data_IF_913875646127
#
_entry.id   IF_913875646127
#
_cell.length_a   1.000
_cell.length_b   1.000
_cell.length_c   1.000
_cell.angle_alpha   90.00
_cell.angle_beta   90.00
_cell.angle_gamma   90.00
#
_symmetry.space_group_name_H-M   'P 1'
#
loop_
_entity.id
_entity.type
_entity.pdbx_description
1 polymer ?
#
# COMPACT_ATOMS: atom_id res chain seq x y z
N UNK A 1 -27.12 -3.33 4.69
CA UNK A 1 -27.42 -3.79 3.03
C UNK A 1 -27.28 -2.37 2.28
N UNK A 2 -28.70 -2.42 2.33
CA UNK A 2 -29.24 -0.78 1.65
C UNK A 2 -28.15 0.26 1.88
N UNK A 3 -28.09 0.55 2.78
CA UNK A 3 -27.19 2.04 2.92
C UNK A 3 -25.46 1.32 2.43
N UNK A 4 -24.79 0.27 2.42
CA UNK A 4 -23.75 -0.15 2.32
C UNK A 4 -23.95 -0.09 0.75
N UNK A 5 -24.56 -0.68 0.11
CA UNK A 5 -24.87 -0.85 -1.16
C UNK A 5 -24.46 0.50 -1.99
N UNK A 6 -25.29 1.93 -1.50
CA UNK A 6 -25.34 3.36 -1.88
C UNK A 6 -23.97 3.88 -1.55
N UNK A 7 -23.36 3.66 -0.28
CA UNK A 7 -22.38 4.08 0.13
C UNK A 7 -20.94 3.72 -1.02
N UNK A 8 -20.84 2.34 -1.30
CA UNK A 8 -19.32 1.67 -1.68
C UNK A 8 -20.18 1.98 -3.46
N UNK A 9 -21.55 1.78 -3.86
CA UNK A 9 -21.71 2.65 -5.00
C UNK A 9 -21.09 4.02 -5.35
N UNK A 10 -21.55 5.23 -4.18
CA UNK A 10 -21.07 6.20 -4.37
C UNK A 10 -19.70 6.09 -4.70
N UNK A 11 -18.72 5.70 -3.96
CA UNK A 11 -17.81 5.88 -3.47
C UNK A 11 -16.77 5.43 -4.75
N UNK A 12 -17.00 4.06 -5.59
CA UNK A 12 -16.79 3.87 -6.75
C UNK A 12 -16.90 4.73 -7.83
N UNK A 13 -17.82 5.72 -7.88
CA UNK A 13 -17.98 6.06 -8.82
C UNK A 13 -17.49 7.98 -8.72
N UNK A 14 -16.97 7.90 -7.20
CA UNK A 14 -16.22 8.91 -6.87
C UNK A 14 -14.47 8.91 -7.13
N UNK A 15 -13.95 7.38 -6.88
CA UNK A 15 -12.77 7.21 -7.41
C UNK A 15 -12.48 6.94 -8.71
N UNK A 16 -13.56 6.25 -9.52
CA UNK A 16 -13.59 6.73 -11.14
C UNK A 16 -13.36 7.86 -11.54
N UNK A 17 -14.20 8.71 -11.06
CA UNK A 17 -14.25 10.10 -11.52
C UNK A 17 -13.01 10.95 -11.25
N UNK A 18 -12.66 10.89 -10.08
CA UNK A 18 -11.15 11.65 -9.60
C UNK A 18 -9.51 10.84 -10.28
N UNK A 19 -9.68 9.42 -10.76
CA UNK A 19 -8.53 9.03 -11.09
C UNK A 19 -8.96 8.46 -12.97
N UNK A 20 -9.81 9.46 -13.29
CA UNK A 20 -10.55 8.45 -14.79
C UNK A 20 -9.42 8.91 -15.51
N UNK A 21 -8.34 9.87 -15.73
CA UNK A 21 -7.32 10.06 -16.49
C UNK A 21 -6.47 8.46 -16.54
N UNK A 22 -6.43 7.74 -15.26
CA UNK A 22 -5.67 6.53 -15.47
C UNK A 22 -5.52 5.54 -16.48
N UNK A 23 -7.11 5.41 -17.15
CA UNK A 23 -7.57 5.04 -18.56
C UNK A 23 -6.58 5.72 -19.33
N UNK A 24 -6.37 6.58 -20.14
CA UNK A 24 -5.42 7.36 -20.94
C UNK A 24 -4.45 6.79 -21.07
N UNK A 25 -3.52 6.61 -19.90
CA UNK A 25 -2.24 6.26 -19.43
C UNK A 25 -2.25 4.37 -20.68
N UNK A 26 -1.13 4.35 -21.14
CA UNK A 26 -0.57 3.44 -22.11
C UNK A 26 0.23 2.69 -21.14
N UNK A 27 0.91 1.47 -21.77
CA UNK A 27 2.21 0.83 -21.29
C UNK A 27 3.21 1.86 -21.17
N UNK A 28 4.08 1.76 -19.96
CA UNK A 28 5.39 2.60 -19.82
C UNK A 28 6.40 1.83 -18.54
N UNK A 29 7.71 2.28 -18.82
CA UNK A 29 8.47 1.96 -18.61
C UNK A 29 8.64 0.05 -18.32
N UNK A 30 8.48 -0.32 -16.27
CA UNK A 30 8.21 -1.71 -16.56
C UNK A 30 7.53 -2.66 -17.31
N UNK A 31 6.09 -1.66 -17.37
CA UNK A 31 5.05 -2.50 -18.47
C UNK A 31 5.63 -3.52 -19.37
N UNK A 32 6.66 -2.97 -20.15
CA UNK A 32 7.10 -3.43 -21.52
C UNK A 32 8.07 -5.04 -20.91
N UNK A 33 8.92 -4.66 -19.92
CA UNK A 33 9.36 -5.91 -19.48
C UNK A 33 8.68 -6.87 -18.90
N UNK A 34 7.30 -6.75 -17.72
CA UNK A 34 6.62 -7.10 -17.45
C UNK A 34 5.51 -8.16 -19.08
N UNK A 35 5.21 -7.58 -19.75
CA UNK A 35 4.95 -8.03 -20.84
C UNK A 35 5.74 -9.15 -21.96
N UNK A 36 6.93 -8.57 -21.52
CA UNK A 36 7.93 -9.60 -22.03
C UNK A 36 7.97 -10.84 -21.48
N UNK A 37 8.34 -11.07 -20.18
CA UNK A 37 8.35 -11.98 -19.05
C UNK A 37 6.94 -13.11 -19.12
N UNK A 38 5.75 -12.47 -19.83
CA UNK A 38 4.37 -12.73 -19.16
C UNK A 38 4.37 -13.65 -20.19
N UNK A 39 4.53 -13.54 -21.95
CA UNK A 39 4.63 -14.03 -23.30
C UNK A 39 4.85 -15.41 -23.26
N UNK A 40 3.89 -16.63 -22.69
CA UNK A 40 3.92 -17.89 -22.83
C UNK A 40 2.84 -18.40 -23.60
N UNK A 41 3.32 -19.43 -24.28
CA UNK A 41 2.29 -20.54 -25.40
C UNK A 41 2.03 -21.73 -24.75
N UNK A 42 2.15 -22.11 -23.53
CA UNK A 42 1.98 -23.22 -22.67
C UNK A 42 1.73 -23.29 -21.31
N UNK A 43 0.51 -24.28 -20.69
CA UNK A 43 0.77 -24.55 -19.52
C UNK A 43 1.40 -24.51 -18.45
N UNK A 44 2.58 -25.09 -18.90
CA UNK A 44 3.42 -25.30 -18.36
C UNK A 44 4.23 -24.18 -18.40
N UNK A 45 4.51 -23.06 -19.15
CA UNK A 45 4.82 -21.76 -19.04
C UNK A 45 4.10 -21.19 -17.96
N UNK A 46 2.85 -21.52 -18.05
CA UNK A 46 2.36 -20.62 -16.37
C UNK A 46 2.69 -21.13 -15.53
N UNK A 47 2.64 -22.23 -15.03
CA UNK A 47 3.26 -22.93 -14.06
C UNK A 47 4.11 -22.56 -13.55
N UNK A 48 5.55 -22.13 -14.73
CA UNK A 48 6.67 -21.41 -14.18
C UNK A 48 6.75 -20.19 -13.66
N UNK A 49 5.52 -19.39 -14.06
CA UNK A 49 5.21 -18.10 -13.70
C UNK A 49 5.48 -18.45 -11.77
N UNK A 50 5.53 -19.24 -11.46
CA UNK A 50 5.67 -19.56 -9.60
C UNK A 50 6.93 -20.20 -9.49
N UNK A 51 7.68 -20.24 -10.39
CA UNK A 51 8.96 -20.56 -9.99
C UNK A 51 9.65 -19.32 -9.29
N UNK A 52 10.65 -19.65 -7.63
CA UNK A 52 11.59 -18.73 -7.22
C UNK A 52 12.96 -18.61 -7.98
N UNK A 53 12.98 -19.37 -9.30
CA UNK A 53 14.58 -19.36 -9.16
C UNK A 53 14.35 -18.61 -10.81
N UNK A 54 15.39 -17.46 -10.91
CA UNK A 54 15.32 -16.37 -11.71
C UNK A 54 15.72 -15.03 -11.69
N UNK A 55 16.39 -14.10 -12.83
CA UNK A 55 17.22 -13.26 -12.80
C UNK A 55 16.45 -12.34 -12.31
N UNK A 56 15.00 -11.71 -11.98
CA UNK A 56 14.35 -10.52 -11.51
C UNK A 56 13.40 -11.14 -10.29
N UNK A 57 13.14 -10.44 -9.41
CA UNK A 57 11.95 -9.80 -8.61
C UNK A 57 10.98 -11.05 -8.81
N UNK A 58 10.56 -11.60 -7.38
CA UNK A 58 9.83 -12.87 -7.60
C UNK A 58 8.30 -12.36 -7.29
N UNK A 59 7.45 -11.94 -8.08
CA UNK A 59 5.85 -11.43 -7.64
C UNK A 59 5.06 -11.83 -9.16
N UNK A 60 4.92 -13.47 -8.71
CA UNK A 60 4.09 -13.98 -9.94
C UNK A 60 2.58 -13.58 -10.40
N UNK A 61 1.97 -12.75 -9.91
CA UNK A 61 0.84 -12.79 -9.61
C UNK A 61 0.84 -11.02 -9.71
N UNK A 62 0.93 -9.85 -9.77
CA UNK A 62 0.78 -8.67 -10.40
C UNK A 62 1.96 -8.92 -11.85
N UNK A 63 2.80 -9.31 -11.87
CA UNK A 63 3.89 -9.00 -13.08
C UNK A 63 3.70 -9.84 -14.23
N UNK A 64 3.41 -11.60 -13.76
CA UNK A 64 3.24 -12.55 -14.70
C UNK A 64 1.77 -12.95 -15.21
N UNK A 65 1.01 -13.22 -14.01
CA UNK A 65 -0.44 -13.38 -14.51
C UNK A 65 -1.18 -12.65 -14.79
N UNK A 66 -0.94 -11.30 -14.32
CA UNK A 66 -2.10 -10.41 -14.48
C UNK A 66 -1.27 -9.86 -15.88
N UNK A 67 0.06 -9.99 -16.77
CA UNK A 67 0.30 -9.29 -18.04
C UNK A 67 -0.17 -10.35 -19.18
N UNK A 68 -0.32 -11.78 -18.27
CA UNK A 68 -0.67 -12.63 -19.13
C UNK A 68 -2.11 -12.16 -19.60
N UNK A 69 -2.57 -12.23 -18.81
CA UNK A 69 -4.10 -11.92 -18.85
C UNK A 69 -4.21 -10.81 -19.44
N UNK A 70 -3.70 -9.47 -19.68
CA UNK A 70 -3.72 -8.84 -20.59
C UNK A 70 -3.48 -9.02 -21.77
N UNK A 71 -2.45 -9.59 -21.94
CA UNK A 71 -1.92 -10.04 -23.54
C UNK A 71 -3.49 -10.89 -23.70
N UNK A 72 -4.02 -11.56 -23.33
CA UNK A 72 -5.11 -12.13 -24.16
C UNK A 72 -6.24 -11.63 -24.48
N UNK A 73 -6.26 -10.36 -23.16
CA UNK A 73 -7.69 -9.12 -23.92
C UNK A 73 -7.25 -8.74 -24.83
N UNK A 74 -6.07 -8.71 -25.77
CA UNK A 74 -5.54 -8.37 -26.88
C UNK A 74 -4.93 -6.86 -26.54
N UNK A 75 -4.48 -6.66 -25.27
CA UNK A 75 -3.02 -5.88 -24.44
C UNK A 75 -4.72 -4.26 -24.46
N UNK A 76 -5.68 -4.57 -24.39
CA UNK A 76 -6.58 -3.64 -23.69
C UNK A 76 -6.08 -2.56 -22.72
N UNK A 77 -5.89 -1.52 -23.06
CA UNK A 77 -5.95 -0.14 -21.49
C UNK A 77 -7.36 -0.51 -20.32
N UNK A 78 -8.25 -0.12 -21.27
CA UNK A 78 -9.38 0.12 -20.15
C UNK A 78 -10.11 -1.42 -19.54
N UNK A 79 -9.54 -2.13 -20.36
CA UNK A 79 -9.42 -3.64 -19.32
C UNK A 79 -8.29 -3.96 -18.12
N UNK A 80 -7.31 -2.89 -19.00
CA UNK A 80 -6.01 -3.81 -17.72
C UNK A 80 -6.51 -2.69 -16.29
N UNK A 81 -6.83 -1.70 -17.08
CA UNK A 81 -7.32 -0.70 -15.45
C UNK A 81 -8.14 -0.64 -14.64
N UNK A 82 -9.83 -0.82 -15.52
CA UNK A 82 -10.84 -1.62 -15.03
C UNK A 82 -10.12 -3.06 -13.88
N UNK A 83 -9.17 -3.97 -14.30
CA UNK A 83 -8.59 -5.00 -13.30
C UNK A 83 -8.67 -4.08 -12.25
N UNK A 84 -7.17 -3.09 -12.43
CA UNK A 84 -6.90 -2.32 -10.82
C UNK A 84 -7.63 -1.90 -10.38
N UNK A 85 -8.64 -0.78 -10.77
CA UNK A 85 -9.35 -0.44 -10.18
C UNK A 85 -10.50 -1.37 -9.46
N UNK A 86 -11.45 -2.86 -10.15
CA UNK A 86 -11.78 -3.15 -9.20
C UNK A 86 -11.18 -3.76 -8.22
N UNK A 87 -10.19 -3.84 -8.17
CA UNK A 87 -9.16 -4.94 -7.27
C UNK A 87 -8.74 -4.06 -6.19
N UNK A 88 -8.90 -2.85 -6.33
CA UNK A 88 -8.49 -1.58 -5.65
C UNK A 88 -9.82 -1.60 -4.46
N UNK A 89 -11.01 -1.09 -5.01
CA UNK A 89 -12.11 -1.19 -4.72
C UNK A 89 -12.42 -2.28 -4.05
N UNK A 90 -11.88 -3.71 -4.49
CA UNK A 90 -12.52 -4.74 -3.64
C UNK A 90 -11.91 -4.79 -2.14
N UNK A 91 -10.70 -3.89 -2.12
CA UNK A 91 -9.61 -4.08 -1.31
C UNK A 91 -10.03 -2.84 0.02
N UNK A 92 -11.22 -2.25 -0.76
CA UNK A 92 -11.64 -0.89 0.00
C UNK A 92 -13.18 -1.37 1.07
N UNK A 93 -13.89 -2.44 0.37
CA UNK A 93 -14.13 -3.28 0.97
C UNK A 93 -13.93 -4.12 2.47
N UNK A 94 -12.66 -4.50 1.87
CA UNK A 94 -12.05 -5.27 3.26
C UNK A 94 -11.57 -4.29 4.26
N UNK A 95 -11.23 -3.51 3.78
CA UNK A 95 -10.35 -2.27 4.58
C UNK A 95 -11.42 -1.80 5.89
N UNK A 96 -13.09 -1.13 4.68
CA UNK A 96 -13.94 -0.60 5.99
C UNK A 96 -14.35 -2.04 6.45
N UNK A 97 -14.62 -3.05 6.38
CA UNK A 97 -15.00 -4.26 6.95
C UNK A 97 -14.15 -4.41 8.45
N UNK A 98 -13.21 -4.44 7.95
CA UNK A 98 -11.76 -4.66 9.00
C UNK A 98 -11.72 -3.44 9.79
N UNK A 99 -11.72 -2.55 9.94
CA UNK A 99 -11.99 -1.29 10.44
C UNK A 99 -13.54 -0.98 11.34
N UNK A 100 -14.52 -1.90 10.95
CA UNK A 100 -15.55 -1.82 11.54
C UNK A 100 -15.75 -3.07 12.43
N UNK A 101 -15.02 -4.01 12.32
CA UNK A 101 -15.26 -4.78 13.23
C UNK A 101 -14.57 -4.82 14.22
N UNK A 102 -12.83 -4.19 13.82
CA UNK A 102 -12.46 -3.82 15.08
C UNK A 102 -12.88 -2.87 15.58
N UNK A 103 -13.26 -1.02 15.22
CA UNK A 103 -13.90 -0.40 15.87
C UNK A 103 -15.39 -0.34 16.20
N UNK A 104 -16.28 -0.75 15.58
CA UNK A 104 -17.23 -1.14 15.89
C UNK A 104 -18.21 -0.02 15.79
N UNK A 105 -17.48 1.07 14.80
CA UNK A 105 -17.91 1.79 14.74
C UNK A 105 -18.32 2.27 12.88
N UNK A 106 -19.70 2.63 12.99
CA UNK A 106 -19.55 2.61 11.15
C UNK A 106 -19.67 4.16 10.49
N UNK A 107 -19.64 4.81 11.42
CA UNK A 107 -19.15 6.36 10.45
C UNK A 107 -17.67 6.41 10.69
N UNK A 108 -16.95 6.02 11.62
CA UNK A 108 -15.47 6.29 11.64
C UNK A 108 -14.94 5.28 10.43
N UNK A 109 -15.67 4.20 10.32
CA UNK A 109 -15.01 3.11 9.29
C UNK A 109 -15.34 3.54 8.19
N UNK A 110 -16.30 4.31 7.11
CA UNK A 110 -16.56 4.83 6.41
C UNK A 110 -16.06 5.58 6.21
N UNK A 111 -15.75 6.88 6.97
CA UNK A 111 -14.98 7.99 6.86
C UNK A 111 -14.03 7.80 6.71
N UNK A 112 -12.64 6.74 7.52
CA UNK A 112 -11.47 6.29 7.29
C UNK A 112 -11.26 5.64 5.79
N UNK A 113 -12.48 5.10 5.45
CA UNK A 113 -12.56 4.16 4.05
C UNK A 113 -12.34 5.09 2.96
N UNK A 114 -13.12 6.23 3.15
CA UNK A 114 -13.31 7.09 2.55
C UNK A 114 -12.00 8.08 2.05
N UNK A 115 -12.03 8.65 3.43
CA UNK A 115 -10.53 9.30 2.93
C UNK A 115 -9.14 8.64 2.27
N UNK A 116 -9.14 7.12 2.56
CA UNK A 116 -8.21 6.68 2.18
C UNK A 116 -8.62 6.24 0.43
N UNK A 117 -9.40 6.52 0.29
CA UNK A 117 -9.76 5.84 -1.10
C UNK A 117 -9.39 6.99 -2.32
N UNK A 118 -9.94 7.92 -1.64
CA UNK A 118 -9.90 9.42 -2.25
C UNK A 118 -8.20 10.40 -2.11
N UNK A 119 -7.38 9.65 -1.69
CA UNK A 119 -5.87 9.98 -1.47
C UNK A 119 -5.16 10.02 -2.53
N UNK A 120 -4.79 11.38 -2.49
CA UNK A 120 -3.45 11.82 -4.06
C UNK A 120 -2.38 10.45 -3.68
N UNK A 121 -2.16 9.88 -2.68
CA UNK A 121 -0.77 8.48 -2.29
C UNK A 121 -1.32 7.77 -3.39
N UNK A 122 -2.30 7.60 -4.09
CA UNK A 122 -2.97 6.60 -4.74
C UNK A 122 -2.55 6.33 -6.35
N UNK A 123 -2.60 7.89 -6.64
CA UNK A 123 -2.25 8.24 -8.44
C UNK A 123 -1.17 7.44 -9.06
N UNK A 124 -0.53 7.31 -8.74
CA UNK A 124 0.81 6.19 -8.83
C UNK A 124 0.83 4.65 -9.21
N UNK A 125 0.22 4.26 -8.00
CA UNK A 125 -0.36 2.64 -7.59
C UNK A 125 -2.07 2.55 -8.84
N UNK A 126 -2.50 3.49 -9.22
CA UNK A 126 -3.48 3.53 -9.72
C UNK A 126 -3.32 4.08 -11.80
N UNK A 127 -2.52 4.70 -12.13
CA UNK A 127 -1.65 5.11 -13.06
C UNK A 127 -1.23 3.88 -13.84
N UNK A 128 0.70 3.77 -12.88
CA UNK A 128 0.98 2.91 -13.40
C UNK A 128 0.80 1.53 -13.12
N UNK A 129 0.31 0.83 -14.45
CA UNK A 129 0.53 -1.14 -14.21
C UNK A 129 1.11 -1.88 -13.78
N UNK A 130 2.45 -1.40 -13.88
CA UNK A 130 4.00 -2.12 -12.87
C UNK A 130 3.61 -1.94 -11.69
N UNK A 131 2.81 -0.93 -10.94
CA UNK A 131 2.72 -1.11 -10.12
C UNK A 131 1.70 -1.94 -9.43
N UNK A 132 0.90 -2.59 -9.59
CA UNK A 132 -0.47 -2.88 -9.75
C UNK A 132 0.09 -4.28 -8.21
N UNK A 133 1.35 -4.57 -8.35
CA UNK A 133 1.80 -4.94 -6.89
C UNK A 133 1.24 -4.31 -5.95
N UNK A 134 1.03 -3.17 -5.79
CA UNK A 134 0.88 -2.70 -4.04
C UNK A 134 -0.40 -2.64 -4.29
N UNK A 135 -1.36 -2.65 -5.15
CA UNK A 135 -2.99 -2.51 -5.20
C UNK A 135 -3.34 -3.86 -5.04
N UNK A 136 -2.74 -4.93 -5.58
CA UNK A 136 -2.99 -6.43 -5.04
C UNK A 136 -3.09 -6.83 -3.68
N UNK A 137 -1.69 -6.60 -3.84
CA UNK A 137 -0.58 -7.04 -2.29
C UNK A 137 -1.83 -6.51 -0.80
N UNK A 138 -2.12 -4.70 -1.40
CA UNK A 138 -3.31 -4.47 -0.52
C UNK A 138 -4.16 -5.09 -0.45
N UNK A 139 -4.95 -5.07 -1.29
CA UNK A 139 -5.86 -6.05 -1.70
C UNK A 139 -6.48 -7.43 -0.30
N UNK A 140 -5.32 -8.33 -0.92
CA UNK A 140 -5.14 -9.73 -0.29
C UNK A 140 -4.94 -9.57 1.09
N UNK A 141 -4.27 -8.25 1.42
CA UNK A 141 -3.72 -8.09 3.45
C UNK A 141 -5.06 -7.42 4.09
N UNK A 142 -5.68 -6.86 2.82
CA UNK A 142 -6.73 -6.02 4.15
C UNK A 142 -7.80 -7.09 4.42
N UNK A 143 -7.86 -7.86 2.97
CA UNK A 143 -8.63 -9.24 3.49
C UNK A 143 -8.53 -10.40 4.11
N UNK A 144 -7.13 -10.87 4.29
CA UNK A 144 -6.47 -11.79 5.24
C UNK A 144 -6.62 -10.98 6.87
N UNK A 145 -6.49 -9.69 6.80
CA UNK A 145 -7.13 -8.94 8.31
C UNK A 145 -8.35 -9.39 8.99
N UNK A 146 -9.23 -8.72 7.58
CA UNK A 146 -10.81 -9.08 7.81
C UNK A 146 -10.94 -10.78 8.73
N UNK A 147 -10.48 -11.33 7.76
CA UNK A 147 -11.05 -12.77 8.43
C UNK A 147 -9.99 -13.35 9.33
N UNK A 148 -8.64 -12.67 9.61
CA UNK A 148 -7.78 -13.07 10.79
C UNK A 148 -8.62 -12.55 12.01
N UNK A 149 -9.29 -11.26 11.77
CA UNK A 149 -10.23 -10.77 13.24
C UNK A 149 -11.34 -11.43 13.04
N UNK A 150 -12.28 -12.02 12.42
CA UNK A 150 -13.45 -12.88 11.94
C UNK A 150 -12.71 -14.19 13.27
N UNK A 151 -11.64 -14.68 13.34
CA UNK A 151 -11.18 -15.82 13.46
C UNK A 151 -11.31 -16.91 12.17
N UNK A 152 -11.32 -16.49 11.64
CA UNK A 152 -11.43 -17.75 10.01
C UNK A 152 -10.19 -17.65 9.60
N UNK A 153 -9.42 -18.04 10.29
CA UNK A 153 -7.62 -18.63 9.98
C UNK A 153 -7.53 -18.71 8.49
N UNK A 154 -7.92 -20.12 8.31
CA UNK A 154 -7.72 -20.82 6.83
C UNK A 154 -7.61 -19.85 5.75
N UNK A 155 -8.94 -19.06 5.18
CA UNK A 155 -9.16 -17.95 4.11
C UNK A 155 -7.99 -16.43 4.54
N UNK A 156 -7.23 -16.52 5.74
CA UNK A 156 -6.40 -15.40 5.77
C UNK A 156 -5.02 -15.96 6.02
N UNK A 157 -4.65 -17.21 6.09
CA UNK A 157 -3.88 -17.27 5.86
C UNK A 157 -3.45 -17.86 4.18
N UNK A 158 -4.69 -17.78 3.47
CA UNK A 158 -4.21 -18.52 2.10
C UNK A 158 -4.25 -17.02 1.36
N UNK A 159 -4.88 -16.25 1.47
CA UNK A 159 -5.13 -14.76 1.27
C UNK A 159 -3.33 -13.66 1.54
N UNK A 160 -3.03 -14.37 2.79
CA UNK A 160 -1.66 -14.03 3.24
C UNK A 160 -0.61 -14.25 2.24
N UNK A 161 -0.34 -15.83 1.98
CA UNK A 161 0.13 -16.34 1.33
C UNK A 161 0.17 -15.78 -0.50
N UNK A 162 -0.91 -15.56 -0.83
CA UNK A 162 -1.32 -14.67 -2.07
C UNK A 162 -0.62 -13.39 -2.06
N UNK A 163 -0.88 -12.72 -1.04
CA UNK A 163 -0.18 -11.31 -1.09
C UNK A 163 1.37 -11.51 -0.99
N UNK A 164 1.93 -12.65 -0.53
CA UNK A 164 3.51 -12.77 -0.53
C UNK A 164 3.86 -12.95 -2.01
N UNK A 165 3.00 -13.47 -3.08
CA UNK A 165 3.37 -13.41 -4.39
C UNK A 165 2.92 -12.13 -5.14
N UNK A 166 2.75 -11.03 -4.64
CA UNK A 166 2.51 -9.53 -4.93
C UNK A 166 3.97 -9.22 -4.75
N UNK A 167 4.34 -9.03 -3.56
CA UNK A 167 5.25 -8.02 -2.88
C UNK A 167 6.21 -8.84 -2.02
N UNK A 168 7.37 -8.64 -1.51
CA UNK A 168 8.32 -8.96 -0.85
C UNK A 168 7.82 -8.52 0.70
N UNK A 169 7.15 -7.30 0.59
CA UNK A 169 6.99 -6.59 1.73
C UNK A 169 5.95 -6.79 2.69
N UNK A 170 5.22 -7.96 1.84
CA UNK A 170 3.86 -8.92 2.76
C UNK A 170 4.40 -9.29 3.66
N UNK A 171 5.85 -10.00 4.13
CA UNK A 171 6.35 -10.89 4.94
C UNK A 171 5.94 -9.73 6.69
N UNK A 172 6.12 -8.46 5.84
CA UNK A 172 5.36 -7.42 7.44
C UNK A 172 4.40 -7.32 7.97
N UNK A 173 3.64 -8.34 7.40
CA UNK A 173 2.22 -7.99 8.04
C UNK A 173 2.14 -8.99 8.97
N UNK A 174 2.96 -9.99 9.39
CA UNK A 174 3.24 -11.05 10.24
C UNK A 174 3.68 -10.40 11.95
N UNK A 175 4.48 -9.03 11.57
CA UNK A 175 4.79 -8.30 12.60
C UNK A 175 3.71 -7.67 12.67
N UNK A 176 3.23 -7.21 11.85
CA UNK A 176 1.87 -6.27 12.14
C UNK A 176 0.99 -7.01 12.83
N UNK A 177 0.35 -8.26 12.66
CA UNK A 177 -0.45 -9.06 13.52
C UNK A 177 -0.21 -9.16 14.77
N UNK A 178 1.14 -9.14 15.19
CA UNK A 178 1.95 -9.38 16.22
C UNK A 178 1.53 -8.45 17.42
N UNK A 179 1.80 -7.10 16.66
CA UNK A 179 1.54 -5.77 16.88
C UNK A 179 0.08 -5.99 17.41
N UNK A 180 -0.95 -6.08 16.87
CA UNK A 180 -2.20 -6.00 16.72
C UNK A 180 -2.48 -6.86 17.99
N UNK A 181 -2.37 -8.21 18.19
CA UNK A 181 -2.74 -9.02 19.10
C UNK A 181 -1.97 -8.57 20.53
N UNK A 182 -0.54 -8.06 20.38
CA UNK A 182 -0.43 -7.99 21.93
C UNK A 182 -0.41 -6.12 22.29
N UNK A 183 -1.08 -5.09 21.60
CA UNK A 183 -1.49 -3.79 21.98
C UNK A 183 -2.85 -3.73 21.83
N UNK A 184 -3.35 -4.39 20.68
CA UNK A 184 -4.93 -3.72 20.26
C UNK A 184 -6.12 -4.97 21.10
N UNK A 185 -5.39 -5.99 21.07
CA UNK A 185 -6.23 -7.38 21.42
C UNK A 185 -5.91 -7.87 23.26
N UNK A 186 -7.37 -7.64 23.85
CA UNK A 186 -6.39 -8.18 25.00
C UNK A 186 -7.03 -9.70 25.47
N UNK A 187 -7.03 -10.42 24.29
CA UNK A 187 -6.78 -12.29 24.83
C UNK A 187 -5.75 -12.03 24.02
N UNK A 188 -4.36 -12.60 24.53
CA UNK A 188 -3.59 -12.63 23.52
C UNK A 188 -3.60 -14.18 23.04
N UNK A 189 -3.83 -14.28 21.73
CA UNK A 189 -3.72 -15.70 21.35
C UNK A 189 -2.72 -16.04 20.30
N UNK A 190 -1.36 -15.91 21.14
CA UNK A 190 0.19 -16.01 20.31
C UNK A 190 0.44 -16.86 19.29
N UNK A 191 -0.96 -18.15 19.94
CA UNK A 191 -0.19 -19.55 18.67
C UNK A 191 -0.79 -19.40 17.28
N UNK A 192 -2.13 -18.37 17.16
CA UNK A 192 -2.30 -18.25 15.82
C UNK A 192 -1.11 -17.32 14.90
N UNK A 193 -0.31 -16.93 15.31
CA UNK A 193 0.61 -16.10 14.96
C UNK A 193 1.69 -17.18 13.73
N UNK A 194 1.62 -18.63 14.82
CA UNK A 194 2.69 -18.95 14.35
C UNK A 194 2.54 -19.39 12.72
N UNK A 195 1.59 -20.30 12.21
CA UNK A 195 1.67 -20.18 10.52
C UNK A 195 1.81 -19.04 9.89
N UNK A 196 1.73 -17.26 10.06
CA UNK A 196 1.89 -16.42 9.78
C UNK A 196 3.48 -16.12 9.56
N UNK A 197 3.87 -16.37 10.57
CA UNK A 197 5.73 -16.29 11.34
C UNK A 197 6.60 -17.04 10.20
N UNK A 198 5.97 -18.73 10.47
CA UNK A 198 6.99 -19.26 9.84
C UNK A 198 6.51 -19.37 8.07
N UNK A 199 5.79 -19.10 8.03
CA UNK A 199 5.31 -18.89 6.23
C UNK A 199 6.26 -17.52 5.88
N UNK A 200 6.14 -16.05 6.95
CA UNK A 200 6.79 -14.92 6.16
C UNK A 200 8.15 -15.32 6.18
N UNK A 201 8.53 -16.56 7.42
CA UNK A 201 10.62 -16.52 7.41
C UNK A 201 10.69 -17.22 6.26
N UNK A 202 9.69 -18.28 5.80
CA UNK A 202 10.19 -19.38 4.41
C UNK A 202 9.94 -18.31 3.05
N UNK A 203 8.84 -17.53 3.23
CA UNK A 203 9.41 -16.68 1.93
C UNK A 203 10.39 -15.78 1.96
N UNK A 204 10.97 -15.35 3.25
CA UNK A 204 11.95 -14.57 3.07
C UNK A 204 13.16 -15.59 2.61
N UNK A 205 13.22 -16.37 2.87
CA UNK A 205 14.32 -17.27 2.51
C UNK A 205 14.56 -17.52 0.90
N UNK A 206 13.06 -17.82 0.43
CA UNK A 206 12.61 -18.14 -0.93
C UNK A 206 13.53 -16.50 -1.24
N UNK A 207 12.72 -15.54 -1.12
CA UNK A 207 12.86 -14.23 -1.70
C UNK A 207 14.19 -13.88 -1.74
N UNK A 208 14.89 -14.17 -0.82
CA UNK A 208 16.81 -13.88 -0.30
C UNK A 208 17.91 -14.53 -1.43
N UNK A 209 17.19 -16.10 -1.82
CA UNK A 209 17.85 -16.18 -3.02
C UNK A 209 17.50 -15.98 -4.28
N UNK A 210 16.59 -15.39 -4.74
CA UNK A 210 16.38 -14.36 -5.96
C UNK A 210 17.22 -13.32 -5.60
N UNK A 211 16.77 -12.62 -4.42
CA UNK A 211 17.52 -11.08 -4.36
C UNK A 211 19.06 -11.17 -4.50
N UNK A 212 20.11 -12.01 -4.51
CA UNK A 212 21.32 -12.07 -4.89
C UNK A 212 21.66 -11.26 -6.08
N UNK A 213 20.67 -11.58 -7.27
CA UNK A 213 21.55 -10.77 -8.46
C UNK A 213 20.63 -9.83 -8.70
N UNK A 214 19.99 -8.90 -7.82
CA UNK A 214 19.03 -7.71 -7.85
C UNK A 214 20.38 -6.67 -7.01
N UNK A 215 20.65 -7.16 -5.75
CA UNK A 215 21.36 -6.09 -4.91
C UNK A 215 23.16 -5.84 -5.50
N UNK A 216 23.03 -6.85 -6.12
CA UNK A 216 24.58 -6.32 -7.04
C UNK A 216 24.83 -5.28 -7.48
N UNK A 217 23.37 -4.61 -7.60
CA UNK A 217 23.14 -3.08 -8.84
C UNK A 217 23.02 -2.43 -8.11
N UNK A 218 24.41 -0.99 -8.25
CA UNK A 218 24.73 -0.03 -7.41
C UNK A 218 23.46 0.76 -7.03
N UNK A 219 22.49 0.92 -7.85
CA UNK A 219 21.25 1.48 -8.36
C UNK A 219 20.65 0.89 -6.42
N UNK A 220 20.33 0.06 -6.59
CA UNK A 220 19.57 -1.09 -5.02
C UNK A 220 20.56 -1.25 -3.94
N UNK A 221 21.87 -1.07 -3.58
CA UNK A 221 22.48 -1.48 -2.49
C UNK A 221 21.77 -0.74 -1.22
N UNK A 222 21.35 -0.99 -0.37
CA UNK A 222 20.98 -0.91 1.04
C UNK A 222 21.78 -0.59 1.58
N UNK A 223 21.88 1.23 1.73
CA UNK A 223 23.23 2.13 2.25
C UNK A 223 22.29 2.47 3.65
N UNK A 224 22.72 1.24 4.77
CA UNK A 224 22.66 1.19 5.82
C UNK A 224 23.92 2.33 6.62
N UNK A 225 24.65 2.94 6.08
CA UNK A 225 26.14 3.26 6.48
C UNK A 225 25.63 5.26 6.69
N UNK A 226 24.85 5.81 6.27
CA UNK A 226 24.48 6.85 5.90
C UNK A 226 23.34 7.32 6.70
N UNK A 227 23.67 7.54 8.36
CA UNK A 227 21.88 7.80 9.14
C UNK A 227 21.37 9.05 8.61
N UNK A 228 22.19 10.01 8.28
CA UNK A 228 21.58 11.07 7.56
C UNK A 228 20.63 11.29 6.28
N UNK A 229 20.88 10.54 5.82
CA UNK A 229 20.05 9.49 4.51
C UNK A 229 18.92 9.20 4.60
N UNK A 230 19.06 7.89 5.89
CA UNK A 230 18.14 7.30 6.36
C UNK A 230 16.87 8.23 7.04
N UNK A 231 17.38 9.18 7.59
CA UNK A 231 16.46 9.89 8.09
C UNK A 231 15.17 10.69 7.17
N UNK A 232 16.37 11.50 6.24
CA UNK A 232 15.70 12.57 4.67
C UNK A 232 14.37 11.47 3.99
N UNK A 233 15.16 10.33 3.63
CA UNK A 233 14.30 9.34 3.56
C UNK A 233 13.23 9.01 4.07
N UNK A 234 13.47 8.83 5.05
CA UNK A 234 11.71 8.41 6.20
C UNK A 234 11.21 9.40 6.11
N UNK A 235 12.06 10.77 6.57
CA UNK A 235 10.73 12.09 6.73
C UNK A 235 10.01 12.17 4.88
N UNK A 236 10.89 12.02 3.73
CA UNK A 236 10.42 12.49 2.77
C UNK A 236 8.79 11.01 2.47
N UNK A 237 9.30 10.07 2.70
CA UNK A 237 7.88 9.08 2.65
C UNK A 237 7.10 9.41 3.47
N UNK A 238 7.13 9.68 4.93
CA UNK A 238 5.85 10.36 5.71
C UNK A 238 5.42 11.37 5.46
N UNK A 239 6.08 12.55 4.63
CA UNK A 239 5.64 13.71 3.95
C UNK A 239 4.59 12.84 2.88
N UNK A 240 5.21 12.66 2.21
CA UNK A 240 4.19 11.83 0.81
C UNK A 240 3.18 10.97 1.65
N UNK A 241 3.19 9.83 2.82
CA UNK A 241 2.20 9.38 3.21
C UNK A 241 0.80 10.11 3.24
N UNK A 242 1.08 11.23 3.98
CA UNK A 242 0.71 12.58 4.63
C UNK A 242 -0.29 13.42 3.08
N UNK A 243 -0.11 12.95 1.87
CA UNK A 243 0.05 13.51 0.69
C UNK A 243 0.49 14.76 0.49
N UNK A 244 2.07 14.38 0.83
CA UNK A 244 2.63 15.55 0.12
C UNK A 244 3.27 14.85 -1.45
N UNK A 245 3.01 16.47 -2.43
CA UNK A 245 3.45 15.87 -3.83
C UNK A 245 4.76 14.76 -3.70
N UNK A 246 5.19 13.55 -4.46
CA UNK A 246 5.97 13.26 -4.99
C UNK A 246 7.42 13.89 -5.27
N UNK A 247 7.51 14.88 -6.04
CA UNK A 247 8.32 15.71 -6.95
C UNK A 247 8.43 16.62 -5.89
N UNK A 248 8.12 16.70 -4.87
CA UNK A 248 8.61 17.59 -3.64
C UNK A 248 10.22 17.23 -3.19
N UNK A 249 10.17 16.19 -3.20
CA UNK A 249 11.94 15.90 -3.16
C UNK A 249 13.12 15.97 -3.90
N UNK A 250 12.63 15.81 -5.35
CA UNK A 250 13.54 16.47 -5.87
C UNK A 250 14.11 18.06 -6.25
N UNK A 251 13.33 19.44 -5.44
CA UNK A 251 13.91 20.58 -4.92
C UNK A 251 14.17 20.32 -3.84
N UNK A 252 14.72 19.83 -3.03
CA UNK A 252 15.17 19.95 -1.78
C UNK A 252 16.55 19.10 -1.76
N UNK A 253 17.98 19.46 -1.26
CA UNK A 253 19.04 18.66 -1.01
C UNK A 253 18.75 17.81 0.22
N UNK A 254 17.73 18.33 1.13
CA UNK A 254 17.70 17.47 2.13
C UNK A 254 16.40 18.26 3.05
N UNK A 255 15.59 17.78 3.75
CA UNK A 255 14.76 18.68 3.99
C UNK A 255 14.81 19.58 5.07
N UNK A 256 15.70 19.04 5.81
CA UNK A 256 16.43 20.49 6.39
C UNK A 256 17.26 21.97 5.78
N UNK A 257 17.32 21.73 4.33
CA UNK A 257 18.07 22.54 3.42
C UNK A 257 17.00 23.21 2.54
N UNK A 258 17.55 24.81 2.80
CA UNK A 258 16.02 25.10 1.96
C UNK A 258 16.15 25.01 0.14
N UNK A 259 15.05 24.80 -0.11
CA UNK A 259 14.64 24.69 -1.64
C UNK A 259 15.47 25.03 -2.83
N UNK A 260 15.53 24.48 -3.71
CA UNK A 260 16.61 25.36 -4.48
C UNK A 260 14.99 26.08 -5.68
N UNK A 261 15.60 27.30 -6.19
CA UNK A 261 15.36 28.06 -6.30
C UNK A 261 13.70 28.09 -7.15
N UNK A 262 13.77 27.22 -8.47
CA UNK A 262 12.64 26.08 -9.47
C UNK A 262 11.80 25.84 -8.31
N UNK A 263 11.64 25.18 -7.21
CA UNK A 263 10.66 25.14 -6.19
C UNK A 263 9.66 26.27 -6.34
N UNK A 264 10.34 27.62 -5.72
CA UNK A 264 9.28 28.48 -6.46
C UNK A 264 8.10 28.86 -7.17
N UNK A 265 9.25 28.51 -8.57
CA UNK A 265 8.43 28.28 -9.72
C UNK A 265 6.98 27.14 -9.67
N UNK A 266 7.33 26.14 -9.34
CA UNK A 266 6.68 25.10 -8.92
C UNK A 266 5.55 25.38 -8.09
N UNK A 267 5.92 25.88 -6.90
CA UNK A 267 4.66 26.46 -5.59
C UNK A 267 3.36 27.47 -5.94
N UNK A 268 4.36 28.13 -7.35
CA UNK A 268 3.46 29.40 -7.35
C UNK A 268 2.49 29.00 -8.68
N UNK A 269 2.59 27.63 -9.41
CA UNK A 269 1.81 26.71 -9.69
C UNK A 269 0.03 27.14 -9.37
N UNK A 270 -1.46 27.70 -9.75
CA UNK A 270 -1.61 28.02 -8.96
C UNK A 270 -2.38 26.45 -8.80
N UNK A 271 -2.36 25.26 -9.39
CA UNK A 271 -3.12 24.20 -9.38
C UNK A 271 -2.26 23.48 -8.35
N UNK A 272 -1.40 23.85 -8.14
CA UNK A 272 -0.09 22.73 -6.91
C UNK A 272 -0.26 23.70 -5.77
N UNK A 273 -0.82 25.13 -5.85
CA UNK A 273 -1.04 26.15 -4.67
C UNK A 273 -2.48 25.69 -4.26
N UNK A 274 -3.40 25.20 -4.66
CA UNK A 274 -4.92 25.00 -4.25
C UNK A 274 -4.40 23.32 -3.88
N UNK A 275 -3.71 23.00 -4.23
CA UNK A 275 -3.61 21.65 -3.75
C UNK A 275 -2.97 21.67 -2.42
N UNK A 276 -1.96 21.89 -1.86
CA UNK A 276 -1.18 22.48 -0.99
C UNK A 276 -1.95 23.00 0.40
N UNK A 277 -2.79 24.39 0.06
CA UNK A 277 -3.65 24.49 0.85
C UNK A 277 -4.64 24.26 1.04
N UNK A 278 -5.44 23.39 0.43
CA UNK A 278 -6.66 22.27 1.06
C UNK A 278 -5.72 20.74 1.75
N UNK A 279 -4.69 20.16 1.31
CA UNK A 279 -3.89 19.72 1.99
C UNK A 279 -3.57 20.01 3.61
N UNK A 280 -2.84 21.12 3.76
CA UNK A 280 -2.80 22.07 4.97
C UNK A 280 -3.97 22.12 5.94
N UNK A 281 -5.23 22.47 4.99
CA UNK A 281 -6.07 22.71 5.74
C UNK A 281 -7.10 21.31 6.13
N UNK A 282 -6.61 20.08 5.48
CA UNK A 282 -7.10 19.03 6.19
C UNK A 282 -6.17 18.89 7.20
N UNK A 283 -4.93 19.06 7.00
CA UNK A 283 -3.84 18.48 8.16
C UNK A 283 -4.17 19.65 9.71
N UNK A 284 -4.60 20.76 9.50
CA UNK A 284 -4.94 21.82 10.70
C UNK A 284 -6.24 21.32 11.26
N UNK A 285 -7.19 20.92 10.34
CA UNK A 285 -8.62 20.04 11.13
C UNK A 285 -7.83 18.51 11.83
N UNK A 286 -7.26 17.73 10.89
CA UNK A 286 -6.92 16.66 11.83
C UNK A 286 -6.43 16.73 13.61
N UNK A 287 -5.31 17.61 12.79
CA UNK A 287 -4.30 17.80 14.15
C UNK A 287 -5.26 18.45 15.31
N UNK A 288 -5.97 19.78 14.86
CA UNK A 288 -7.42 20.22 15.66
C UNK A 288 -7.82 19.20 16.48
N UNK A 289 -8.29 18.14 15.16
CA UNK A 289 -9.21 17.01 16.05
C UNK A 289 -8.48 16.04 17.26
N UNK A 290 -7.52 15.89 16.85
CA UNK A 290 -6.61 14.72 17.76
C UNK A 290 -6.37 16.20 19.09
N UNK A 291 -5.80 17.38 18.75
CA UNK A 291 -6.21 17.95 20.43
C UNK A 291 -7.46 18.22 20.87
N UNK A 292 -8.30 18.36 20.06
CA UNK A 292 -9.93 18.49 20.74
C UNK A 292 -10.14 17.29 21.74
N UNK A 293 -9.89 15.88 21.09
CA UNK A 293 -10.28 14.55 22.02
C UNK A 293 -9.06 14.53 22.75
N UNK A 294 -7.95 14.74 22.77
CA UNK A 294 -6.92 14.53 23.84
C UNK A 294 -7.48 15.71 25.18
N UNK A 295 -7.73 16.84 24.81
CA UNK A 295 -7.65 17.39 26.22
C UNK A 295 -9.71 17.14 26.45
N UNK A 296 -10.40 17.06 25.79
CA UNK A 296 -11.90 16.47 26.58
C UNK A 296 -11.43 15.07 27.26
N UNK A 297 -10.96 13.95 27.11
CA UNK A 297 -10.82 12.97 27.30
C UNK A 297 -9.66 12.21 27.89
N UNK A 298 -9.25 11.91 29.12
CA UNK A 298 -7.38 11.78 29.39
C UNK A 298 -7.43 10.03 29.22
N UNK A 299 -8.79 9.19 29.00
CA UNK A 299 -8.90 7.61 28.65
C UNK A 299 -8.62 7.72 27.27
N UNK A 300 -9.89 8.80 26.20
CA UNK A 300 -9.57 8.81 25.21
C UNK A 300 -7.59 9.04 24.51
N UNK A 301 -7.15 10.04 25.53
CA UNK A 301 -5.51 10.03 25.43
C UNK A 301 -4.73 9.38 25.20
N UNK A 302 -5.03 8.07 26.58
CA UNK A 302 -4.27 7.13 26.17
C UNK A 302 -4.31 6.31 24.81
N UNK A 303 -5.81 5.95 24.69
CA UNK A 303 -6.18 5.30 23.53
C UNK A 303 -5.76 5.58 22.64
N UNK A 304 -5.51 6.76 22.09
CA UNK A 304 -4.77 7.86 21.15
C UNK A 304 -3.62 7.36 20.65
N UNK A 305 -2.94 7.69 21.56
CA UNK A 305 -1.31 7.23 21.74
C UNK A 305 -1.23 5.81 21.85
N UNK A 306 -1.91 5.01 22.23
CA UNK A 306 -2.21 3.61 21.73
C UNK A 306 -2.20 3.52 19.97
N UNK A 307 -2.87 3.83 19.34
CA UNK A 307 -3.56 3.68 18.38
C UNK A 307 -2.52 4.47 17.47
N UNK A 308 -1.88 5.30 17.78
CA UNK A 308 -1.00 6.31 16.65
C UNK A 308 0.22 5.94 17.13
N UNK A 309 1.06 5.02 18.35
CA UNK A 309 2.00 4.45 18.27
C UNK A 309 2.10 2.97 17.49
N UNK A 310 0.88 2.55 17.22
CA UNK A 310 0.68 1.37 16.25
C UNK A 310 0.84 2.30 15.05
N UNK A 311 0.08 2.85 14.44
CA UNK A 311 -0.09 3.81 13.42
C UNK A 311 1.18 3.94 12.53
N UNK A 312 2.14 4.70 13.43
CA UNK A 312 3.24 5.06 13.35
C UNK A 312 4.32 4.00 13.29
N UNK A 313 4.61 3.13 14.16
CA UNK A 313 5.07 1.77 13.96
C UNK A 313 5.06 0.89 13.17
N UNK A 314 3.50 0.83 12.76
CA UNK A 314 3.07 -0.31 11.29
C UNK A 314 3.52 0.16 10.52
N UNK A 315 3.63 1.63 9.87
CA UNK A 315 4.08 2.71 8.69
C UNK A 315 5.74 1.96 9.11
N UNK A 316 6.64 2.68 9.73
CA UNK A 316 7.76 2.32 10.14
C UNK A 316 8.20 0.91 9.27
N UNK A 317 7.63 -0.19 10.04
CA UNK A 317 7.64 -1.49 9.50
C UNK A 317 7.69 -1.74 8.42
N UNK A 318 6.42 -0.89 7.42
CA UNK A 318 6.28 -1.17 6.28
C UNK A 318 7.15 -0.30 5.31
N UNK A 319 7.51 1.23 5.97
CA UNK A 319 8.52 1.28 5.35
C UNK A 319 9.91 0.79 5.37
N UNK A 320 10.28 0.40 6.73
CA UNK A 320 11.34 -0.12 6.38
C UNK A 320 12.47 -0.86 5.14
N UNK A 321 11.98 -1.45 3.89
CA UNK A 321 12.44 -1.84 2.91
C UNK A 321 12.74 -1.00 1.86
N UNK A 322 12.39 -0.02 2.17
CA UNK A 322 12.27 1.27 1.15
C UNK A 322 13.28 2.30 1.69
N UNK A 323 13.51 2.13 3.41
CA UNK A 323 15.03 3.03 3.84
C UNK A 323 16.02 2.26 3.45
#
# INVERSE_FOLDING_TARGET
>A
MKKDLIYFGGLFTIILFLFQQAFSIHFFQDDYFFLQISNIHSFQGFLNFFSPIRDYSYKPLPTEVFYFFIQHTGNNMIVAHAVVFFTYFIGLIFLYKSLLTVTKNEVLSRTATFLYAVSFVHVFQLYWLATYQEILMFTFLSAAFYFYVKRALLPSIILFILSLFCKETAILFSLFLVFYEVFLHKKREIKKLIPYLIISMLFYLIYRYSLQFVTNNDNYKIELSNIRLMINNTLWYSLWSIGFPNFMSDYFRSIFSAPIPEFWKVINNPTILIYLKLLGATLVVCIGSIIYLLIRNIRSARLLAVHAFISFFSFLIFLGPIL
#
